data_IF_878915748619
#
_entry.id   IF_878915748619
#
_cell.length_a   1.000
_cell.length_b   1.000
_cell.length_c   1.000
_cell.angle_alpha   90.00
_cell.angle_beta   90.00
_cell.angle_gamma   90.00
#
_symmetry.space_group_name_H-M   'P 1'
#
loop_
_entity.id
_entity.type
_entity.pdbx_description
1 polymer ?
#
# COMPACT_ATOMS: atom_id res chain seq x y z
N UNK A 1 -6.54 46.69 20.94
CA UNK A 1 -6.01 47.36 20.62
C UNK A 1 -6.86 48.21 19.57
N UNK A 2 -6.89 49.67 19.66
CA UNK A 2 -7.59 50.38 18.81
C UNK A 2 -6.62 51.13 18.17
N UNK A 3 -7.17 51.14 16.46
CA UNK A 3 -5.80 52.04 15.65
C UNK A 3 -7.11 53.11 15.32
N UNK A 4 -6.28 54.46 14.95
CA UNK A 4 -6.74 55.32 14.33
C UNK A 4 -6.31 55.82 13.56
N UNK A 5 -6.97 55.92 12.41
CA UNK A 5 -6.73 56.03 10.85
C UNK A 5 -6.23 57.60 10.48
N UNK A 6 -5.52 57.93 9.46
CA UNK A 6 -4.95 59.13 8.89
C UNK A 6 -6.42 60.10 9.04
N UNK A 7 -7.26 59.50 8.30
CA UNK A 7 -8.64 61.04 8.70
C UNK A 7 -9.30 60.73 9.75
N UNK A 8 -8.56 60.15 11.05
CA UNK A 8 -9.07 60.61 12.26
C UNK A 8 -10.17 59.75 12.87
N UNK A 9 -10.84 58.96 12.08
CA UNK A 9 -11.16 57.60 12.32
C UNK A 9 -11.10 56.72 12.99
N UNK A 10 -11.42 56.30 14.24
CA UNK A 10 -10.85 55.10 15.21
C UNK A 10 -11.98 54.02 15.21
N UNK A 11 -11.41 52.72 15.61
CA UNK A 11 -11.79 51.75 15.19
C UNK A 11 -11.46 50.76 16.17
N UNK A 12 -12.37 50.00 16.79
CA UNK A 12 -11.81 48.97 18.03
C UNK A 12 -11.56 47.38 16.80
N UNK A 13 -10.51 46.44 17.33
CA UNK A 13 -10.76 44.84 16.79
C UNK A 13 -12.15 45.02 17.68
N UNK A 14 -12.99 44.79 16.98
CA UNK A 14 -13.54 43.60 17.60
C UNK A 14 -13.21 42.54 17.51
N UNK A 15 -13.01 41.09 18.08
CA UNK A 15 -12.36 40.48 18.08
C UNK A 15 -13.47 39.21 17.15
N UNK A 16 -12.83 39.32 16.02
CA UNK A 16 -13.69 38.39 14.91
C UNK A 16 -13.18 37.28 14.93
N UNK A 17 -13.98 35.97 15.81
CA UNK A 17 -14.65 34.58 15.37
C UNK A 17 -13.84 34.11 13.94
N UNK A 18 -13.06 32.61 14.08
CA UNK A 18 -13.31 32.36 13.19
C UNK A 18 -14.51 32.46 11.77
N UNK A 19 -14.45 33.42 11.00
CA UNK A 19 -15.31 33.21 9.75
C UNK A 19 -15.28 32.19 8.81
N UNK A 20 -15.39 30.94 8.24
CA UNK A 20 -15.37 29.81 7.87
C UNK A 20 -15.49 30.54 6.19
N UNK A 21 -16.35 31.72 5.96
CA UNK A 21 -16.68 31.88 4.33
C UNK A 21 -15.25 32.43 3.87
N UNK A 22 -14.15 32.58 3.74
CA UNK A 22 -12.95 32.80 3.47
C UNK A 22 -12.61 32.31 2.20
N UNK A 23 -12.95 32.89 1.50
CA UNK A 23 -12.41 31.84 -0.06
C UNK A 23 -11.43 31.10 -0.58
N UNK A 24 -10.55 31.67 0.13
CA UNK A 24 -8.58 31.21 0.61
C UNK A 24 -8.50 29.92 1.14
N UNK A 25 -9.68 29.65 2.31
CA UNK A 25 -9.82 28.03 2.91
C UNK A 25 -10.40 27.43 2.22
N UNK A 26 -11.33 27.68 1.51
CA UNK A 26 -12.28 26.59 0.27
C UNK A 26 -11.50 26.28 -0.81
N UNK A 27 -10.84 27.05 -1.44
CA UNK A 27 -9.94 26.87 -2.91
C UNK A 27 -9.03 25.88 -1.67
N UNK A 28 -8.28 26.45 -0.90
CA UNK A 28 -6.93 25.05 -0.38
C UNK A 28 -7.68 23.46 -0.40
N UNK A 29 -8.57 23.78 0.38
CA UNK A 29 -8.91 22.51 0.91
C UNK A 29 -9.83 21.85 -0.31
N UNK A 30 -10.52 22.62 -1.19
CA UNK A 30 -10.66 22.00 -2.55
C UNK A 30 -9.04 21.56 -3.64
N UNK A 31 -8.28 22.35 -3.33
CA UNK A 31 -6.88 22.12 -3.83
C UNK A 31 -6.22 20.64 -3.31
N UNK A 32 -6.06 20.20 -1.56
CA UNK A 32 -5.94 19.36 -0.87
C UNK A 32 -6.95 18.18 -1.44
N UNK A 33 -8.44 18.16 -1.96
CA UNK A 33 -8.97 17.09 -2.14
C UNK A 33 -9.44 16.93 -3.05
N UNK A 34 -8.15 17.05 -4.66
CA UNK A 34 -8.16 16.47 -5.44
C UNK A 34 -7.17 15.74 -5.72
N UNK A 35 -6.73 14.60 -5.80
CA UNK A 35 -5.44 13.84 -5.48
C UNK A 35 -5.46 14.03 -7.60
N UNK A 36 -4.11 14.40 -7.57
CA UNK A 36 -4.11 14.96 -9.32
C UNK A 36 -3.99 13.59 -10.08
N UNK A 37 -4.74 13.52 -10.64
CA UNK A 37 -5.13 12.27 -11.13
C UNK A 37 -4.23 12.78 -12.53
N UNK A 38 -3.25 11.31 -12.34
CA UNK A 38 -2.48 10.91 -13.30
C UNK A 38 -2.92 11.03 -15.01
N UNK A 39 -3.17 12.01 -15.83
CA UNK A 39 -3.05 11.68 -17.01
C UNK A 39 -2.43 12.05 -18.01
N UNK A 40 -0.98 12.08 -18.17
CA UNK A 40 -0.36 11.87 -19.37
C UNK A 40 0.32 10.58 -18.74
N UNK A 41 0.39 9.71 -19.85
CA UNK A 41 0.87 8.63 -20.83
C UNK A 41 2.38 8.75 -21.07
N UNK A 42 2.84 7.59 -20.65
CA UNK A 42 4.30 7.38 -21.76
C UNK A 42 4.33 6.15 -22.10
N UNK A 43 4.63 6.12 -23.06
CA UNK A 43 4.59 5.00 -24.03
C UNK A 43 6.18 4.48 -24.17
N UNK A 44 6.56 3.53 -24.16
CA UNK A 44 7.84 3.05 -24.80
C UNK A 44 7.85 1.61 -25.36
N UNK A 45 8.53 1.64 -26.36
CA UNK A 45 8.93 0.40 -27.34
C UNK A 45 9.99 -0.69 -26.67
N UNK A 46 9.79 -1.64 -26.09
CA UNK A 46 11.09 -2.83 -25.75
C UNK A 46 10.93 -3.87 -26.45
N UNK A 47 12.35 -4.83 -26.36
CA UNK A 47 12.44 -6.09 -26.83
C UNK A 47 11.77 -6.90 -26.01
N UNK A 48 11.51 -8.35 -26.41
CA UNK A 48 11.07 -8.87 -25.47
C UNK A 48 11.84 -9.41 -24.17
N UNK A 49 13.02 -9.41 -24.20
CA UNK A 49 14.27 -9.80 -23.30
C UNK A 49 14.05 -8.58 -22.11
N UNK A 50 13.65 -7.39 -22.65
CA UNK A 50 13.02 -5.77 -21.94
C UNK A 50 12.09 -6.51 -21.25
N UNK A 51 11.44 -6.96 -21.98
CA UNK A 51 9.94 -6.50 -21.27
C UNK A 51 9.68 -7.91 -20.03
N UNK A 52 9.82 -9.42 -20.45
CA UNK A 52 10.11 -10.03 -19.35
C UNK A 52 10.49 -9.15 -18.22
N UNK A 53 12.01 -9.08 -18.26
CA UNK A 53 12.91 -8.49 -16.91
C UNK A 53 12.04 -7.23 -16.45
N UNK A 54 11.08 -6.49 -16.95
CA UNK A 54 10.59 -5.38 -16.44
C UNK A 54 9.59 -5.87 -15.79
N UNK A 55 8.70 -7.49 -16.26
CA UNK A 55 7.98 -7.88 -15.47
C UNK A 55 8.37 -8.53 -14.13
N UNK A 56 9.07 -9.14 -14.58
CA UNK A 56 9.60 -10.10 -13.35
C UNK A 56 10.29 -8.92 -12.02
N UNK A 57 10.88 -7.92 -13.07
CA UNK A 57 11.12 -7.07 -11.63
C UNK A 57 10.15 -6.41 -10.77
N UNK A 58 9.11 -6.14 -11.84
CA UNK A 58 7.79 -5.42 -10.77
C UNK A 58 7.05 -6.59 -9.98
N UNK A 59 7.03 -7.44 -10.13
CA UNK A 59 6.29 -8.69 -9.77
C UNK A 59 7.36 -9.50 -8.28
N UNK A 60 8.78 -8.98 -8.56
CA UNK A 60 9.58 -9.40 -7.10
C UNK A 60 9.85 -7.89 -6.41
N UNK A 61 9.18 -6.81 -6.65
CA UNK A 61 8.76 -5.97 -6.04
C UNK A 61 7.45 -5.59 -5.71
N UNK A 62 6.77 -6.46 -5.98
CA UNK A 62 5.49 -6.77 -5.42
C UNK A 62 4.43 -4.92 -6.00
N UNK A 63 4.81 -4.51 -7.31
CA UNK A 63 3.89 -3.25 -7.67
C UNK A 63 3.81 -3.78 -9.21
N UNK A 64 2.58 -3.34 -9.47
CA UNK A 64 2.29 -3.20 -10.87
C UNK A 64 3.49 -2.48 -11.42
N UNK A 65 3.51 -2.76 -13.03
CA UNK A 65 4.74 -2.07 -14.51
C UNK A 65 5.15 -1.10 -13.97
N UNK A 66 3.59 -0.77 -14.28
CA UNK A 66 3.43 1.59 -14.17
C UNK A 66 3.86 1.86 -12.60
N UNK A 67 4.05 1.25 -12.23
CA UNK A 67 4.14 2.10 -10.84
C UNK A 67 5.54 1.32 -10.21
N UNK A 68 6.03 0.30 -10.36
CA UNK A 68 7.49 0.07 -10.53
C UNK A 68 8.53 0.94 -11.31
N UNK A 69 8.12 1.00 -12.60
CA UNK A 69 8.56 1.94 -13.58
C UNK A 69 9.33 3.19 -12.96
N UNK A 70 7.45 3.40 -12.98
CA UNK A 70 7.50 5.29 -12.06
C UNK A 70 8.37 5.70 -10.44
N UNK A 71 8.44 4.48 -9.68
CA UNK A 71 9.44 4.33 -8.92
C UNK A 71 10.93 4.87 -9.34
N UNK A 72 11.41 3.57 -10.01
CA UNK A 72 12.77 3.38 -10.25
C UNK A 72 12.95 5.24 -11.19
N UNK A 73 12.38 5.13 -12.10
CA UNK A 73 12.05 6.23 -12.88
C UNK A 73 12.88 7.90 -11.99
N UNK A 74 11.92 7.86 -10.55
CA UNK A 74 12.42 8.83 -9.79
C UNK A 74 13.07 8.86 -9.02
N UNK A 75 13.69 7.71 -8.76
CA UNK A 75 14.13 7.34 -7.38
C UNK A 75 13.75 7.56 -6.39
N UNK A 76 12.43 7.14 -6.03
CA UNK A 76 11.44 6.36 -4.88
C UNK A 76 11.91 5.50 -4.80
N UNK A 77 12.39 5.20 -3.36
CA UNK A 77 12.72 3.75 -2.77
C UNK A 77 11.34 3.12 -2.72
N UNK A 78 11.48 1.37 -3.23
CA UNK A 78 10.87 0.53 -3.70
C UNK A 78 10.64 -0.41 -1.96
N UNK A 79 10.04 0.43 -1.25
CA UNK A 79 9.68 -0.44 -0.13
C UNK A 79 8.65 -2.25 -0.73
N UNK A 80 8.52 -3.50 -0.72
CA UNK A 80 8.33 -4.40 -0.36
C UNK A 80 6.92 -3.78 -0.01
N UNK A 81 5.51 -4.68 -0.52
CA UNK A 81 4.21 -4.48 -0.19
C UNK A 81 4.70 -5.62 1.24
N UNK A 82 4.58 -5.34 2.67
CA UNK A 82 4.63 -5.71 3.51
C UNK A 82 3.91 -7.58 3.51
N UNK A 83 5.01 -8.41 3.10
CA UNK A 83 3.35 -9.87 3.08
C UNK A 83 2.87 -10.04 4.34
N UNK A 84 1.74 -10.59 4.03
CA UNK A 84 1.03 -10.72 5.35
C UNK A 84 1.50 -11.14 6.34
N UNK A 85 2.04 -10.37 7.25
CA UNK A 85 2.18 -11.42 8.40
C UNK A 85 1.74 -11.48 9.57
N UNK A 86 -0.06 -11.46 9.11
CA UNK A 86 -1.18 -12.31 9.96
C UNK A 86 -1.03 -13.36 9.44
N UNK A 87 -1.25 -13.56 8.23
CA UNK A 87 -1.32 -14.63 7.29
C UNK A 87 0.03 -15.67 7.44
N UNK A 88 1.15 -15.43 7.95
CA UNK A 88 2.67 -16.03 8.16
C UNK A 88 2.33 -16.46 9.36
N UNK A 89 2.02 -16.08 10.32
CA UNK A 89 1.80 -15.97 11.32
C UNK A 89 0.60 -17.15 11.64
N UNK A 90 -0.17 -17.19 11.38
CA UNK A 90 -1.22 -18.09 11.28
C UNK A 90 -0.60 -19.53 10.38
N UNK A 91 0.01 -19.60 9.58
CA UNK A 91 0.46 -20.77 8.98
C UNK A 91 1.79 -20.97 9.40
N UNK A 92 1.88 -20.69 10.74
CA UNK A 92 3.38 -21.15 11.28
C UNK A 92 2.35 -21.57 12.41
N UNK A 93 1.25 -21.04 13.15
CA UNK A 93 0.45 -21.29 14.05
C UNK A 93 -0.28 -23.02 13.89
N UNK A 94 -0.58 -23.30 12.47
CA UNK A 94 -1.58 -24.43 11.68
C UNK A 94 -0.34 -25.42 12.11
N UNK A 95 0.98 -25.02 11.23
CA UNK A 95 1.93 -25.85 11.21
C UNK A 95 2.27 -26.78 12.28
N UNK A 96 2.52 -25.65 13.69
CA UNK A 96 2.59 -25.74 15.13
C UNK A 96 2.01 -27.17 15.69
N UNK A 97 0.11 -26.58 15.45
CA UNK A 97 -0.85 -27.44 16.10
C UNK A 97 -0.83 -28.90 15.29
N UNK A 98 -0.42 -29.04 13.84
CA UNK A 98 -0.45 -30.18 13.03
C UNK A 98 0.80 -31.16 13.75
N UNK A 99 1.74 -30.21 14.23
CA UNK A 99 2.84 -31.34 14.85
C UNK A 99 2.63 -31.69 15.74
N UNK A 100 2.07 -31.03 16.71
CA UNK A 100 1.30 -31.78 18.51
C UNK A 100 0.35 -32.54 18.21
N UNK A 101 -0.15 -32.84 17.33
CA UNK A 101 -1.33 -33.92 16.85
C UNK A 101 -0.91 -34.93 16.25
N UNK A 102 0.26 -34.50 15.76
CA UNK A 102 1.31 -36.04 14.85
C UNK A 102 1.90 -36.62 16.12
N UNK A 103 2.62 -35.89 17.23
CA UNK A 103 3.09 -36.28 17.37
C UNK A 103 2.27 -37.03 19.10
N UNK A 104 1.22 -36.46 19.54
CA UNK A 104 0.24 -37.24 20.35
C UNK A 104 -0.84 -38.52 19.61
N UNK A 105 -0.58 -38.79 18.12
CA UNK A 105 -0.95 -39.69 17.89
C UNK A 105 -0.33 -40.96 17.79
N UNK A 106 1.71 -40.34 18.46
CA UNK A 106 2.41 -41.31 18.07
C UNK A 106 2.88 -41.74 17.04
N UNK A 107 2.46 -40.63 15.66
CA UNK A 107 2.71 -41.36 14.57
C UNK A 107 1.70 -42.09 13.72
N UNK A 108 0.72 -42.71 14.41
CA UNK A 108 -0.33 -43.44 13.53
C UNK A 108 -0.48 -42.93 12.18
N UNK A 109 -1.15 -41.30 12.47
CA UNK A 109 -1.91 -40.08 11.04
C UNK A 109 -0.77 -39.50 10.36
N UNK A 110 0.37 -39.85 10.57
CA UNK A 110 1.55 -39.41 9.56
C UNK A 110 1.12 -38.81 8.58
N UNK A 111 0.88 -39.80 7.37
CA UNK A 111 0.92 -40.02 6.53
C UNK A 111 -0.43 -38.82 6.10
N UNK A 112 -1.46 -38.73 6.82
CA UNK A 112 -2.55 -37.27 6.60
C UNK A 112 -1.99 -36.03 7.40
N UNK A 113 -0.93 -36.19 8.35
CA UNK A 113 -0.70 -34.76 8.39
C UNK A 113 0.12 -34.62 6.98
N UNK A 114 0.98 -35.48 6.79
CA UNK A 114 1.76 -35.07 5.63
C UNK A 114 1.46 -34.39 4.65
N UNK A 115 0.07 -35.03 3.60
CA UNK A 115 -1.00 -34.84 2.82
C UNK A 115 -1.81 -33.35 3.10
N UNK A 116 -2.12 -32.93 4.55
CA UNK A 116 -2.42 -31.42 4.49
C UNK A 116 -1.38 -30.53 4.63
N UNK A 117 -0.44 -30.70 4.67
CA UNK A 117 0.96 -30.17 4.86
C UNK A 117 1.20 -29.79 3.69
N UNK A 118 0.62 -30.44 2.33
CA UNK A 118 1.10 -30.23 1.10
C UNK A 118 0.17 -29.70 0.40
N UNK A 119 -1.42 -30.00 0.90
CA UNK A 119 -2.55 -28.90 0.21
C UNK A 119 -2.29 -27.78 0.53
N UNK A 120 -1.93 -27.36 2.16
CA UNK A 120 -1.45 -25.89 2.32
C UNK A 120 -0.59 -25.30 1.66
N UNK A 121 0.41 -25.79 1.43
CA UNK A 121 1.33 -25.19 0.68
C UNK A 121 0.87 -25.28 -1.15
N UNK A 122 0.24 -25.91 -1.22
CA UNK A 122 -0.27 -25.82 -3.01
C UNK A 122 -1.56 -24.86 -2.70
N UNK A 123 -2.13 -24.61 -1.70
CA UNK A 123 -3.27 -23.75 -1.45
C UNK A 123 -2.35 -21.92 -1.24
N UNK A 124 -1.38 -21.79 -0.73
CA UNK A 124 -0.74 -20.79 -0.41
C UNK A 124 0.45 -20.26 -1.76
N UNK A 125 0.56 -21.62 -2.86
CA UNK A 125 1.02 -21.11 -3.42
C UNK A 125 0.58 -20.82 -5.06
N UNK A 126 -0.97 -21.44 -4.74
CA UNK A 126 -2.43 -20.71 -5.45
C UNK A 126 -2.75 -18.95 -4.95
N UNK A 127 -2.70 -18.92 -4.23
CA UNK A 127 -3.19 -17.73 -3.50
C UNK A 127 -1.75 -16.42 -3.98
N UNK A 128 -0.40 -16.62 -4.08
CA UNK A 128 0.21 -16.29 -4.41
C UNK A 128 0.07 -15.55 -6.11
N UNK A 129 0.09 -17.00 -6.75
CA UNK A 129 -0.26 -16.25 -7.96
C UNK A 129 -1.13 -15.65 -8.72
N UNK A 130 -2.69 -15.64 -7.94
CA UNK A 130 -3.44 -14.96 -8.23
C UNK A 130 -3.52 -13.73 -7.89
N UNK A 131 -2.59 -12.85 -7.11
CA UNK A 131 -2.13 -11.67 -6.33
C UNK A 131 -1.04 -10.63 -7.34
N UNK A 132 -0.59 -11.58 -8.19
CA UNK A 132 1.06 -11.46 -8.82
C UNK A 132 1.06 -11.33 -10.59
#
# INVERSE_FOLDING_TARGET
MYYRHLDGSITKRVGQGFRPDTPFLQDLLMSIKQPRQKTKLIQVRCTEDEYERIHESARAASLTVAEYVRRISLNRRITPVKADYALASELISLGKQQHMLAFQDGGIHSSQYADIIEAIKVAINKADSTFG
#
